data_IF_683522680981
#
_entry.id   IF_683522680981
#
_cell.length_a   1.000
_cell.length_b   1.000
_cell.length_c   1.000
_cell.angle_alpha   90.00
_cell.angle_beta   90.00
_cell.angle_gamma   90.00
#
_symmetry.space_group_name_H-M   'P 1'
#
loop_
_entity.id
_entity.type
_entity.pdbx_description
1 polymer ?
#
# COMPACT_ATOMS: atom_id res chain seq x y z
N UNK A 1 90.37 6.58 92.09
CA UNK A 1 89.60 5.33 91.82
C UNK A 1 88.63 5.02 90.98
N UNK A 2 88.39 5.06 90.30
CA UNK A 2 86.89 5.50 89.32
C UNK A 2 86.75 3.74 88.88
N UNK A 3 85.55 3.23 89.59
CA UNK A 3 85.15 1.41 89.10
C UNK A 3 83.90 1.88 88.43
N UNK A 4 84.43 1.09 87.00
CA UNK A 4 83.40 1.24 86.39
C UNK A 4 81.96 0.02 86.49
N UNK A 5 80.60 0.61 86.67
CA UNK A 5 79.44 -0.64 86.56
C UNK A 5 79.13 -1.13 84.83
N UNK A 6 79.33 -2.24 85.04
CA UNK A 6 78.78 -2.57 83.51
C UNK A 6 77.47 -3.24 82.90
N UNK A 7 76.31 -2.97 84.42
CA UNK A 7 75.31 -3.98 83.93
C UNK A 7 74.09 -2.70 83.40
N UNK A 8 74.50 -1.44 83.28
CA UNK A 8 73.13 -0.74 82.95
C UNK A 8 72.83 -0.42 81.08
N UNK A 9 73.94 -1.02 80.43
CA UNK A 9 74.48 -0.85 79.21
C UNK A 9 73.71 -2.55 78.25
N UNK A 10 73.76 -3.57 78.90
CA UNK A 10 73.25 -4.23 78.88
C UNK A 10 71.78 -4.80 79.00
N UNK A 11 71.11 -3.57 79.93
CA UNK A 11 69.68 -3.79 80.28
C UNK A 11 68.38 -3.31 79.25
N UNK A 12 69.55 -1.79 79.01
CA UNK A 12 68.90 -1.09 78.00
C UNK A 12 69.33 -1.34 76.23
N UNK A 13 69.85 -2.66 76.28
CA UNK A 13 69.78 -2.84 74.74
C UNK A 13 68.92 -4.34 74.89
N UNK A 14 68.69 -4.93 75.96
CA UNK A 14 67.47 -6.03 75.96
C UNK A 14 66.00 -5.50 75.99
N UNK A 15 65.95 -4.11 76.62
CA UNK A 15 64.62 -3.68 76.46
C UNK A 15 64.26 -2.89 75.13
N UNK A 16 65.47 -2.51 74.59
CA UNK A 16 65.57 -1.86 73.42
C UNK A 16 65.09 -2.63 72.46
N UNK A 17 65.81 -4.63 71.86
CA UNK A 17 65.92 -5.31 71.46
C UNK A 17 63.86 -5.92 71.49
N UNK A 18 63.51 -5.84 72.84
CA UNK A 18 62.26 -6.29 73.50
C UNK A 18 60.68 -5.26 72.67
N UNK A 19 61.48 -3.95 72.53
CA UNK A 19 60.86 -3.21 72.14
C UNK A 19 60.43 -3.43 70.39
N UNK A 20 61.90 -3.64 69.95
CA UNK A 20 61.61 -3.99 68.43
C UNK A 20 60.99 -5.05 68.14
N UNK A 21 61.25 -5.91 68.73
CA UNK A 21 60.69 -7.51 68.45
C UNK A 21 58.96 -7.02 68.56
N UNK A 22 58.37 -6.37 69.54
CA UNK A 22 56.98 -6.21 69.84
C UNK A 22 56.46 -5.78 68.41
N UNK A 23 57.46 -4.02 68.34
CA UNK A 23 56.82 -3.50 66.95
C UNK A 23 56.48 -4.31 65.74
N UNK A 24 57.86 -4.71 65.49
CA UNK A 24 57.79 -6.27 64.45
C UNK A 24 56.38 -7.05 64.00
N UNK A 25 56.36 -7.29 65.56
CA UNK A 25 55.01 -8.42 65.81
C UNK A 25 53.52 -7.88 65.62
N UNK A 26 53.79 -6.61 66.39
CA UNK A 26 52.27 -5.59 66.18
C UNK A 26 52.00 -5.37 64.92
N UNK A 27 52.92 -4.85 63.93
CA UNK A 27 52.76 -4.33 62.72
C UNK A 27 52.12 -5.06 61.97
N UNK A 28 52.35 -6.36 61.56
CA UNK A 28 51.97 -7.30 60.95
C UNK A 28 50.13 -7.66 61.40
N UNK A 29 49.82 -7.86 62.92
CA UNK A 29 49.08 -8.08 63.14
C UNK A 29 48.04 -7.20 63.08
N UNK A 30 48.08 -5.77 63.10
CA UNK A 30 47.88 -4.54 63.08
C UNK A 30 47.28 -4.58 61.15
N UNK A 31 48.27 -4.87 60.21
CA UNK A 31 48.00 -4.66 58.91
C UNK A 31 46.99 -6.26 58.70
N UNK A 32 47.11 -6.94 59.10
CA UNK A 32 46.38 -8.37 59.29
C UNK A 32 44.90 -8.22 59.89
N UNK A 33 44.64 -7.17 61.22
CA UNK A 33 43.59 -6.98 61.34
C UNK A 33 42.49 -6.16 60.60
N UNK A 34 43.54 -4.75 59.95
CA UNK A 34 43.12 -4.26 59.11
C UNK A 34 42.84 -5.02 57.09
N UNK A 35 43.20 -5.60 57.06
CA UNK A 35 43.10 -6.39 55.68
C UNK A 35 41.92 -7.04 55.83
N UNK A 36 41.20 -7.50 56.98
CA UNK A 36 39.73 -7.89 57.46
C UNK A 36 38.85 -7.23 57.59
N UNK A 37 38.93 -5.98 57.48
CA UNK A 37 38.02 -4.90 57.81
C UNK A 37 37.48 -4.72 56.36
N UNK A 38 36.02 -5.04 55.80
CA UNK A 38 35.85 -4.54 54.54
C UNK A 38 35.71 -3.03 54.65
N UNK A 39 35.88 -2.95 53.55
CA UNK A 39 35.76 -1.23 53.20
C UNK A 39 34.67 -0.78 53.06
N UNK A 40 34.39 0.25 53.79
CA UNK A 40 33.10 0.94 54.25
C UNK A 40 32.43 0.71 52.84
N UNK A 41 31.56 0.57 53.13
CA UNK A 41 30.68 0.69 51.77
C UNK A 41 29.75 2.42 51.12
N UNK A 42 30.02 2.57 50.15
CA UNK A 42 29.97 3.94 49.58
C UNK A 42 28.16 4.38 49.95
N UNK A 43 27.85 5.61 50.45
CA UNK A 43 26.51 6.15 50.66
C UNK A 43 25.88 6.74 48.71
N UNK A 44 24.98 6.44 49.04
CA UNK A 44 23.92 6.70 47.73
C UNK A 44 22.87 7.27 48.51
N UNK A 45 22.28 8.90 48.28
CA UNK A 45 21.33 9.41 48.36
C UNK A 45 20.19 8.68 47.72
N UNK A 46 18.61 8.22 49.11
CA UNK A 46 17.86 7.60 48.54
C UNK A 46 16.85 7.95 47.56
N UNK A 47 16.69 9.59 47.63
CA UNK A 47 15.72 10.31 46.73
C UNK A 47 16.13 10.19 45.11
N UNK A 48 17.57 10.14 44.91
CA UNK A 48 18.26 9.50 43.47
C UNK A 48 18.16 8.27 42.93
N UNK A 49 17.35 7.55 43.72
CA UNK A 49 17.48 5.85 43.02
C UNK A 49 16.05 5.57 42.89
N UNK A 50 15.83 5.05 41.63
CA UNK A 50 14.67 4.44 41.50
C UNK A 50 14.54 3.02 42.05
N UNK A 51 13.76 2.63 43.03
CA UNK A 51 13.51 1.02 43.20
C UNK A 51 11.97 0.50 43.04
N UNK A 52 11.96 -0.49 42.28
CA UNK A 52 11.09 -1.13 42.18
C UNK A 52 11.00 -2.94 43.04
N UNK A 53 9.69 -3.42 43.10
CA UNK A 53 9.72 -5.09 43.67
C UNK A 53 9.38 -5.60 42.59
N UNK A 54 10.55 -6.72 42.61
CA UNK A 54 10.01 -8.12 41.90
C UNK A 54 8.57 -8.56 42.28
N UNK A 55 7.82 -9.00 41.26
CA UNK A 55 6.25 -9.05 40.76
C UNK A 55 6.52 -10.50 40.65
N UNK A 56 5.36 -11.13 40.68
CA UNK A 56 5.27 -12.77 40.03
C UNK A 56 3.71 -12.30 39.21
N UNK A 57 3.47 -12.80 38.20
CA UNK A 57 2.00 -12.67 37.25
C UNK A 57 2.26 -12.44 35.51
N UNK A 58 1.06 -12.05 35.16
CA UNK A 58 1.11 -11.83 33.86
C UNK A 58 1.63 -10.85 33.25
N UNK A 59 2.93 -10.64 32.47
CA UNK A 59 4.07 -10.05 31.67
C UNK A 59 3.25 -9.79 30.41
N UNK A 60 2.88 -8.55 30.43
CA UNK A 60 2.83 -7.95 28.49
C UNK A 60 3.79 -7.64 27.63
N UNK A 61 4.32 -8.70 27.12
CA UNK A 61 5.15 -7.94 26.03
C UNK A 61 5.10 -7.07 24.93
N UNK A 62 5.55 -6.04 25.12
CA UNK A 62 4.92 -4.92 24.26
C UNK A 62 6.24 -4.03 23.33
N UNK A 63 6.01 -3.80 22.32
CA UNK A 63 7.14 -3.40 21.39
C UNK A 63 6.19 -1.69 21.05
N UNK A 64 7.39 -0.40 21.33
CA UNK A 64 6.57 0.77 21.07
C UNK A 64 7.34 1.45 19.78
N UNK A 65 6.75 1.91 18.66
CA UNK A 65 7.20 2.56 17.45
C UNK A 65 6.36 3.78 17.33
N UNK A 66 7.39 5.26 17.02
CA UNK A 66 6.96 5.98 16.63
C UNK A 66 6.02 6.42 14.58
N UNK A 67 5.39 6.63 14.34
CA UNK A 67 4.91 6.21 13.29
C UNK A 67 3.87 7.71 12.73
N UNK A 68 2.90 7.20 11.67
CA UNK A 68 2.28 8.30 10.90
C UNK A 68 0.84 7.49 10.31
N UNK A 69 0.06 8.31 10.60
CA UNK A 69 -1.44 8.06 10.05
C UNK A 69 -1.21 8.13 8.33
N UNK A 70 -1.48 7.19 7.73
CA UNK A 70 -1.47 7.41 5.87
C UNK A 70 -2.57 6.37 5.92
N UNK A 71 -3.15 7.64 4.53
CA UNK A 71 -4.45 6.84 3.48
C UNK A 71 -4.21 5.08 3.63
N UNK A 72 -5.16 4.43 3.75
CA UNK A 72 -5.21 3.35 2.94
C UNK A 72 -5.14 3.26 1.56
N UNK A 73 -5.77 3.74 0.59
CA UNK A 73 -5.94 3.87 -0.89
C UNK A 73 -5.51 5.85 -1.14
N UNK A 74 -4.24 5.89 -1.69
CA UNK A 74 -4.11 7.21 -2.74
C UNK A 74 -4.58 7.39 -4.30
N UNK A 75 -5.59 7.51 -4.58
CA UNK A 75 -5.81 7.65 -6.23
C UNK A 75 -4.63 8.76 -6.64
N UNK A 76 -4.37 8.40 -7.18
CA UNK A 76 -2.68 9.08 -7.93
C UNK A 76 -4.43 9.58 -9.62
N UNK A 77 -3.84 10.79 -10.07
CA UNK A 77 -4.80 11.80 -11.47
C UNK A 77 -3.42 11.72 -11.81
N UNK A 78 -3.35 11.14 -12.92
CA UNK A 78 -2.08 11.29 -14.01
C UNK A 78 -2.82 11.99 -15.19
N UNK A 79 -1.93 12.83 -16.35
CA UNK A 79 -2.86 13.70 -17.19
C UNK A 79 -2.92 12.21 -17.89
N UNK A 80 -3.74 11.91 -18.76
CA UNK A 80 -4.33 11.01 -20.07
C UNK A 80 -3.51 11.80 -21.52
N UNK A 81 -3.33 13.00 -21.57
CA UNK A 81 -2.88 13.64 -23.30
C UNK A 81 -2.08 14.74 -22.74
N UNK A 82 -1.31 15.03 -23.10
CA UNK A 82 -0.52 16.50 -23.27
C UNK A 82 -1.24 17.36 -23.35
N UNK A 83 -1.07 18.56 -22.71
CA UNK A 83 -1.48 19.90 -22.62
C UNK A 83 -1.59 21.08 -21.45
N UNK A 84 -2.09 22.03 -21.29
CA UNK A 84 -1.55 23.13 -20.79
C UNK A 84 -2.60 23.58 -19.57
N UNK A 85 -2.04 23.51 -18.52
CA UNK A 85 -3.24 24.02 -17.20
C UNK A 85 -3.85 24.92 -17.90
N UNK A 86 -5.01 25.36 -18.02
CA UNK A 86 -5.56 26.90 -17.83
C UNK A 86 -5.99 26.86 -16.61
N UNK A 87 -6.67 25.94 -15.88
CA UNK A 87 -7.76 26.40 -15.00
C UNK A 87 -7.89 25.45 -13.90
N UNK A 88 -7.64 26.19 -12.51
CA UNK A 88 -7.67 24.67 -11.36
C UNK A 88 -9.24 25.41 -10.62
N UNK A 89 -9.78 24.26 -10.81
CA UNK A 89 -11.52 24.34 -9.79
C UNK A 89 -11.36 24.38 -8.45
N UNK A 90 -10.44 23.02 -7.84
CA UNK A 90 -10.28 22.80 -6.65
C UNK A 90 -9.15 23.23 -6.05
N UNK A 91 -8.68 23.53 -4.70
CA UNK A 91 -8.05 23.76 -4.04
C UNK A 91 -7.39 22.31 -2.78
N UNK A 92 -6.24 22.35 -2.91
CA UNK A 92 -5.97 21.21 -1.71
C UNK A 92 -6.61 21.50 -0.31
N UNK A 93 -6.84 20.26 -0.03
CA UNK A 93 -8.25 20.23 1.06
C UNK A 93 -9.49 20.17 1.02
N UNK A 94 -10.07 19.96 -0.13
CA UNK A 94 -11.52 19.93 -0.33
C UNK A 94 -11.82 19.01 -0.74
N UNK A 95 -13.12 18.20 -0.26
CA UNK A 95 -13.93 17.36 -0.62
C UNK A 95 -14.64 17.67 -2.03
N UNK A 96 -14.04 16.23 -2.89
CA UNK A 96 -14.33 15.93 -4.17
C UNK A 96 -15.39 14.63 -4.00
N UNK A 97 -15.84 14.48 -5.49
CA UNK A 97 -16.93 13.11 -5.92
C UNK A 97 -16.23 12.93 -7.01
N UNK A 98 -16.55 11.92 -7.63
CA UNK A 98 -16.58 11.15 -8.53
C UNK A 98 -16.28 11.97 -10.04
N UNK A 99 -16.95 13.12 -10.23
CA UNK A 99 -17.33 13.85 -11.49
C UNK A 99 -16.56 15.04 -11.00
N UNK A 100 -16.44 15.40 -10.01
CA UNK A 100 -15.67 16.92 -9.76
C UNK A 100 -14.71 16.68 -10.51
N UNK A 101 -14.64 18.11 -11.36
CA UNK A 101 -13.78 18.53 -12.07
C UNK A 101 -11.78 19.13 -11.08
N UNK A 102 -11.40 18.84 -11.42
CA UNK A 102 -10.26 19.07 -10.76
C UNK A 102 -9.62 20.24 -11.00
N UNK A 103 -9.05 19.87 -12.25
CA UNK A 103 -8.47 21.06 -13.36
C UNK A 103 -8.74 21.35 -14.96
N UNK A 104 -8.57 21.59 -15.19
CA UNK A 104 -8.92 21.66 -17.06
C UNK A 104 -7.15 22.09 -17.93
N UNK A 105 -7.08 21.37 -18.61
CA UNK A 105 -6.11 21.39 -19.84
C UNK A 105 -6.36 22.06 -21.09
N UNK A 106 -5.58 22.57 -21.90
CA UNK A 106 -6.01 23.32 -23.09
C UNK A 106 -4.80 22.40 -24.03
N UNK A 107 -5.14 22.11 -25.27
CA UNK A 107 -4.05 21.39 -26.44
C UNK A 107 -5.10 21.84 -27.86
N UNK A 108 -4.41 22.52 -28.04
CA UNK A 108 -5.25 23.21 -29.62
C UNK A 108 -4.78 22.13 -30.38
N UNK A 109 -4.25 21.11 -30.92
CA UNK A 109 -3.34 20.65 -31.74
C UNK A 109 -4.65 19.77 -31.19
N UNK A 110 -4.90 18.85 -30.37
CA UNK A 110 -5.54 17.50 -29.92
C UNK A 110 -7.40 18.36 -30.54
N UNK A 111 -7.60 19.64 -30.10
CA UNK A 111 -9.21 20.34 -30.63
C UNK A 111 -8.85 20.38 -32.17
N UNK A 112 -7.96 20.65 -32.84
CA UNK A 112 -7.88 20.61 -34.39
C UNK A 112 -8.44 19.02 -34.63
N UNK A 113 -7.57 18.13 -34.55
CA UNK A 113 -7.05 16.66 -34.91
C UNK A 113 -8.74 15.98 -34.08
N UNK A 114 -9.74 16.76 -33.17
CA UNK A 114 -10.95 15.91 -33.26
C UNK A 114 -11.88 16.30 -33.92
N UNK A 115 -11.99 17.83 -34.26
CA UNK A 115 -13.09 18.44 -35.59
C UNK A 115 -12.04 17.71 -36.84
N UNK A 116 -10.75 17.65 -37.47
CA UNK A 116 -10.71 16.88 -38.55
C UNK A 116 -11.47 15.03 -38.61
N UNK A 117 -11.04 14.67 -37.64
CA UNK A 117 -11.81 13.04 -36.96
C UNK A 117 -13.27 13.13 -37.28
N UNK A 118 -13.94 14.03 -36.74
CA UNK A 118 -15.04 14.43 -36.96
C UNK A 118 -16.01 14.97 -38.44
N UNK A 119 -15.00 15.68 -38.74
CA UNK A 119 -15.47 15.98 -40.60
C UNK A 119 -15.21 14.91 -41.42
N UNK A 120 -14.26 13.66 -41.63
CA UNK A 120 -13.77 13.10 -41.90
C UNK A 120 -14.85 11.91 -41.45
N UNK A 121 -15.46 11.61 -40.66
CA UNK A 121 -16.46 10.62 -39.87
C UNK A 121 -17.79 11.20 -41.30
N UNK A 122 -18.20 12.30 -41.24
CA UNK A 122 -19.19 13.24 -41.78
C UNK A 122 -19.01 13.12 -43.07
N UNK A 123 -17.79 13.40 -43.80
CA UNK A 123 -17.58 12.98 -45.13
C UNK A 123 -17.85 11.58 -45.84
N UNK A 124 -17.41 10.30 -44.99
CA UNK A 124 -17.80 9.16 -44.77
C UNK A 124 -19.25 8.72 -44.71
N UNK A 125 -19.67 9.12 -44.09
CA UNK A 125 -21.55 8.99 -44.03
C UNK A 125 -22.06 9.45 -45.16
N UNK A 126 -21.60 11.01 -45.68
CA UNK A 126 -22.72 11.47 -46.86
C UNK A 126 -22.14 10.44 -47.85
N UNK A 127 -20.75 9.77 -48.11
CA UNK A 127 -20.85 8.94 -49.26
C UNK A 127 -20.73 7.70 -49.19
N UNK A 128 -20.96 7.20 -47.83
CA UNK A 128 -21.95 6.27 -47.68
C UNK A 128 -23.75 5.97 -48.64
N UNK A 129 -23.66 7.52 -48.01
CA UNK A 129 -25.27 7.51 -48.13
C UNK A 129 -25.80 7.97 -49.59
N UNK A 130 -24.95 8.39 -50.31
CA UNK A 130 -24.66 8.73 -51.85
C UNK A 130 -24.76 7.49 -52.34
N UNK A 131 -23.81 6.55 -52.19
CA UNK A 131 -23.37 5.21 -52.90
C UNK A 131 -24.53 4.66 -52.49
N UNK A 132 -25.28 4.24 -51.47
CA UNK A 132 -26.50 3.78 -51.18
C UNK A 132 -27.41 4.05 -52.07
N UNK A 133 -27.34 5.35 -52.15
CA UNK A 133 -28.26 5.51 -53.08
C UNK A 133 -28.52 5.63 -55.01
N UNK A 134 -27.49 5.57 -54.89
CA UNK A 134 -26.92 4.99 -56.51
C UNK A 134 -27.24 3.80 -56.77
N UNK A 135 -26.57 2.72 -55.84
CA UNK A 135 -26.96 1.09 -56.05
C UNK A 135 -28.50 0.85 -55.93
N UNK A 136 -29.31 1.37 -54.67
CA UNK A 136 -30.53 1.31 -54.94
C UNK A 136 -31.24 1.51 -56.00
N UNK A 137 -31.07 3.21 -56.79
CA UNK A 137 -31.39 2.88 -58.70
C UNK A 137 -31.05 1.71 -59.12
N UNK A 138 -29.78 1.59 -59.06
CA UNK A 138 -29.61 0.61 -60.23
C UNK A 138 -30.23 -0.34 -60.17
N UNK A 139 -30.39 -1.25 -58.91
CA UNK A 139 -31.04 -2.51 -58.70
C UNK A 139 -32.61 -2.25 -58.95
N UNK A 140 -33.24 -1.34 -58.73
CA UNK A 140 -34.41 -0.79 -59.36
C UNK A 140 -34.56 -1.04 -60.53
N UNK A 141 -33.66 -0.23 -61.53
CA UNK A 141 -33.66 -0.80 -62.76
C UNK A 141 -33.43 -1.95 -63.37
N UNK A 142 -32.39 -2.50 -62.64
CA UNK A 142 -32.50 -4.43 -63.11
C UNK A 142 -33.96 -5.11 -62.58
N UNK A 143 -34.42 -4.88 -61.29
CA UNK A 143 -35.60 -5.03 -61.56
C UNK A 143 -36.66 -4.88 -62.26
N UNK A 144 -36.86 -3.68 -62.75
CA UNK A 144 -38.06 -3.18 -63.88
C UNK A 144 -37.05 -4.47 -64.77
N UNK A 145 -35.98 -4.43 -65.00
CA UNK A 145 -35.58 -5.20 -66.89
C UNK A 145 -35.46 -6.53 -66.69
N UNK A 146 -35.80 -7.13 -65.38
CA UNK A 146 -35.95 -8.63 -64.93
C UNK A 146 -37.51 -8.76 -65.14
N UNK A 147 -38.37 -8.38 -64.23
CA UNK A 147 -39.70 -7.55 -64.24
C UNK A 147 -40.23 -7.89 -66.04
N UNK A 148 -39.98 -6.95 -66.68
CA UNK A 148 -40.38 -6.74 -68.04
C UNK A 148 -40.13 -8.34 -69.01
N UNK A 149 -39.00 -8.71 -68.79
CA UNK A 149 -38.43 -10.13 -68.98
C UNK A 149 -39.28 -11.70 -68.75
N UNK A 150 -39.25 -11.38 -67.32
CA UNK A 150 -40.41 -12.47 -66.91
C UNK A 150 -41.71 -12.06 -67.40
N UNK A 151 -42.45 -11.10 -67.59
CA UNK A 151 -43.57 -11.18 -68.20
C UNK A 151 -44.06 -11.21 -70.12
N UNK A 152 -42.65 -11.11 -70.53
CA UNK A 152 -42.46 -11.95 -71.89
C UNK A 152 -42.62 -13.58 -71.96
N UNK A 153 -41.97 -13.98 -70.94
CA UNK A 153 -41.99 -15.36 -71.13
C UNK A 153 -43.22 -15.94 -70.38
N UNK A 154 -43.95 -15.32 -69.10
CA UNK A 154 -45.10 -15.82 -69.01
C UNK A 154 -46.30 -15.56 -70.28
N UNK A 155 -45.96 -14.34 -70.85
CA UNK A 155 -47.23 -14.23 -72.19
C UNK A 155 -46.69 -15.61 -73.12
N UNK A 156 -45.38 -16.21 -73.86
CA UNK A 156 -45.07 -16.78 -74.43
C UNK A 156 -45.28 -18.26 -73.74
N UNK A 157 -45.39 -18.39 -72.43
CA UNK A 157 -45.57 -19.97 -71.60
C UNK A 157 -47.29 -20.29 -72.13
N UNK A 158 -47.59 -18.65 -71.57
CA UNK A 158 -49.37 -18.94 -71.83
C UNK A 158 -49.48 -19.34 -73.46
N UNK A 159 -49.47 -18.95 -74.41
CA UNK A 159 -49.23 -19.17 -75.58
C UNK A 159 -49.12 -20.19 -76.19
N UNK A 160 -47.98 -21.00 -75.75
CA UNK A 160 -47.43 -22.07 -75.92
C UNK A 160 -48.49 -23.61 -75.36
N UNK A 161 -49.05 -22.97 -74.47
CA UNK A 161 -50.13 -23.64 -73.52
C UNK A 161 -51.19 -23.99 -74.49
N UNK A 162 -51.51 -22.61 -74.91
CA UNK A 162 -53.00 -22.52 -76.07
C UNK A 162 -53.07 -23.35 -77.05
N UNK A 163 -51.77 -23.12 -77.72
CA UNK A 163 -51.20 -23.66 -78.85
C UNK A 163 -51.09 -25.20 -79.23
N UNK A 164 -50.96 -26.07 -77.65
CA UNK A 164 -50.14 -27.13 -77.72
C UNK A 164 -52.32 -27.60 -77.37
N UNK A 165 -53.17 -26.65 -76.42
CA UNK A 165 -54.52 -27.23 -76.41
C UNK A 165 -54.81 -27.28 -77.89
N UNK A 166 -54.79 -26.42 -78.51
CA UNK A 166 -55.51 -26.61 -79.56
C UNK A 166 -55.25 -27.49 -80.83
N UNK A 167 -54.12 -27.96 -80.59
CA UNK A 167 -53.50 -29.06 -81.43
C UNK A 167 -53.95 -30.37 -81.26
N UNK A 168 -54.12 -30.93 -79.58
CA UNK A 168 -54.78 -32.09 -79.10
C UNK A 168 -56.14 -31.87 -79.65
N UNK A 169 -56.74 -30.83 -79.35
CA UNK A 169 -58.43 -31.01 -80.76
C UNK A 169 -58.09 -30.85 -81.55
N UNK A 170 -57.21 -31.16 -82.23
CA UNK A 170 -57.72 -30.76 -84.21
C UNK A 170 -57.27 -29.85 -84.73
N UNK A 171 -57.56 -29.19 -83.58
CA UNK A 171 -57.42 -27.07 -84.47
C UNK A 171 -56.46 -26.32 -84.64
N UNK A 172 -55.09 -27.12 -84.75
CA UNK A 172 -53.61 -26.46 -84.43
C UNK A 172 -52.86 -27.17 -85.05
N UNK A 173 -51.76 -26.47 -86.37
CA UNK A 173 -51.00 -26.74 -86.77
C UNK A 173 -49.69 -27.25 -86.08
N UNK A 174 -48.87 -28.22 -86.01
CA UNK A 174 -48.09 -29.22 -85.30
C UNK A 174 -46.63 -28.18 -85.65
N UNK A 175 -46.71 -27.33 -86.09
CA UNK A 175 -45.64 -26.50 -86.69
C UNK A 175 -45.48 -25.01 -85.14
N UNK A 176 -46.99 -24.77 -85.76
CA UNK A 176 -47.18 -24.09 -84.21
C UNK A 176 -46.74 -24.21 -83.09
N UNK A 177 -46.97 -25.10 -82.77
CA UNK A 177 -46.69 -25.67 -81.58
C UNK A 177 -45.32 -25.89 -81.20
N UNK A 178 -44.74 -26.53 -82.05
CA UNK A 178 -43.25 -26.37 -82.18
C UNK A 178 -42.43 -24.83 -82.02
N UNK A 179 -42.88 -23.59 -82.53
CA UNK A 179 -42.33 -22.50 -82.81
C UNK A 179 -43.05 -21.49 -81.46
N UNK A 180 -43.98 -22.06 -80.52
CA UNK A 180 -44.33 -21.38 -79.47
C UNK A 180 -43.52 -21.86 -78.52
N UNK A 181 -43.06 -23.25 -78.26
CA UNK A 181 -42.72 -23.83 -77.05
C UNK A 181 -41.43 -23.26 -77.24
N UNK A 182 -40.31 -23.40 -78.61
CA UNK A 182 -39.35 -23.14 -78.69
C UNK A 182 -39.17 -21.45 -78.30
N UNK A 183 -40.15 -20.91 -78.59
CA UNK A 183 -39.83 -19.12 -78.05
C UNK A 183 -40.15 -19.36 -76.45
N UNK A 184 -40.96 -20.24 -75.81
CA UNK A 184 -41.07 -20.14 -74.48
C UNK A 184 -39.95 -20.76 -73.41
N UNK A 185 -39.20 -21.86 -74.08
CA UNK A 185 -37.76 -22.15 -73.42
C UNK A 185 -36.78 -20.79 -73.92
N UNK A 186 -36.80 -20.61 -74.94
CA UNK A 186 -35.50 -19.36 -74.76
C UNK A 186 -35.96 -18.31 -73.97
N UNK A 187 -37.05 -18.12 -74.01
CA UNK A 187 -37.47 -16.73 -72.56
C UNK A 187 -37.47 -17.13 -71.11
N UNK A 188 -37.68 -18.62 -70.99
CA UNK A 188 -37.44 -19.33 -69.54
C UNK A 188 -36.20 -18.88 -69.62
N UNK A 189 -35.32 -20.02 -69.91
CA UNK A 189 -33.70 -19.35 -69.94
C UNK A 189 -32.82 -18.03 -69.93
N UNK A 190 -34.15 -16.84 -70.56
CA UNK A 190 -33.32 -15.52 -70.39
C UNK A 190 -33.99 -15.05 -68.71
N UNK A 191 -35.18 -15.39 -68.46
CA UNK A 191 -35.75 -15.03 -67.46
C UNK A 191 -34.77 -15.57 -66.16
N UNK A 192 -34.30 -16.76 -66.30
CA UNK A 192 -33.69 -17.16 -65.75
C UNK A 192 -31.98 -16.83 -65.37
N UNK A 193 -31.55 -16.18 -66.60
CA UNK A 193 -30.54 -15.35 -66.37
C UNK A 193 -30.77 -14.47 -65.97
N UNK A 194 -31.41 -13.33 -66.09
CA UNK A 194 -32.13 -11.86 -65.57
C UNK A 194 -32.36 -12.14 -64.29
N UNK A 195 -33.06 -13.59 -63.65
CA UNK A 195 -32.64 -13.07 -61.99
C UNK A 195 -31.74 -14.01 -61.63
N UNK A 196 -30.42 -14.77 -62.04
CA UNK A 196 -29.29 -15.00 -61.71
C UNK A 196 -28.47 -13.35 -61.46
N UNK A 197 -28.48 -12.87 -62.96
CA UNK A 197 -27.87 -11.74 -62.71
C UNK A 197 -28.63 -10.43 -61.51
N UNK A 198 -29.51 -10.67 -61.31
CA UNK A 198 -30.40 -9.43 -60.36
C UNK A 198 -29.62 -10.24 -59.06
N UNK A 199 -29.63 -11.86 -58.81
CA UNK A 199 -28.71 -11.93 -57.52
C UNK A 199 -27.60 -11.62 -57.37
N UNK A 200 -26.84 -11.74 -58.21
CA UNK A 200 -24.94 -11.35 -58.17
C UNK A 200 -25.25 -9.72 -58.26
N UNK A 201 -26.10 -9.13 -58.69
CA UNK A 201 -25.79 -7.80 -58.89
C UNK A 201 -26.41 -7.20 -57.32
N UNK A 202 -27.32 -7.73 -56.76
CA UNK A 202 -27.62 -6.84 -55.17
C UNK A 202 -26.39 -8.00 -54.36
N UNK A 203 -25.79 -9.27 -54.52
CA UNK A 203 -24.62 -9.54 -53.87
C UNK A 203 -23.52 -8.20 -53.88
N UNK A 204 -23.26 -8.03 -55.14
CA UNK A 204 -21.91 -6.84 -55.20
C UNK A 204 -22.49 -5.52 -54.43
N UNK A 205 -23.98 -4.86 -55.00
CA UNK A 205 -24.30 -4.22 -54.33
C UNK A 205 -24.03 -4.11 -52.73
N UNK A 206 -24.77 -4.98 -52.07
CA UNK A 206 -24.59 -5.43 -50.73
C UNK A 206 -22.88 -5.53 -49.97
N UNK A 207 -21.94 -5.89 -51.15
CA UNK A 207 -20.62 -6.29 -50.64
C UNK A 207 -19.53 -4.46 -50.62
N UNK A 208 -19.97 -4.19 -51.47
CA UNK A 208 -19.86 -2.57 -51.78
C UNK A 208 -20.11 -1.77 -50.70
N UNK A 209 -21.70 -1.82 -49.85
CA UNK A 209 -22.55 -1.47 -49.14
C UNK A 209 -21.18 -1.77 -47.51
N UNK A 210 -21.17 -2.54 -47.50
CA UNK A 210 -20.27 -3.45 -46.32
C UNK A 210 -19.17 -3.02 -46.35
N UNK A 211 -18.58 -3.09 -47.37
CA UNK A 211 -16.84 -2.23 -47.55
C UNK A 211 -17.23 -0.53 -46.95
N UNK A 212 -18.01 -0.07 -47.82
CA UNK A 212 -17.90 1.36 -47.12
C UNK A 212 -18.28 1.82 -45.60
N UNK A 213 -19.04 1.09 -45.38
CA UNK A 213 -19.98 0.96 -44.38
C UNK A 213 -18.75 0.84 -42.65
N UNK A 214 -17.90 -0.18 -43.27
CA UNK A 214 -16.88 -0.45 -42.44
C UNK A 214 -15.94 0.53 -42.51
N UNK A 215 -15.62 1.59 -43.32
CA UNK A 215 -14.74 2.57 -43.67
C UNK A 215 -15.49 3.57 -42.64
N UNK A 216 -17.17 3.93 -42.91
CA UNK A 216 -17.35 4.67 -41.64
C UNK A 216 -17.56 4.39 -39.96
N UNK A 217 -17.36 2.80 -40.08
CA UNK A 217 -16.79 2.31 -38.57
C UNK A 217 -15.72 2.72 -38.08
N UNK A 218 -14.57 2.75 -39.29
CA UNK A 218 -13.07 3.07 -38.42
C UNK A 218 -13.05 4.38 -37.98
N UNK A 219 -13.90 5.18 -38.99
CA UNK A 219 -13.70 6.58 -38.94
C UNK A 219 -14.23 6.95 -37.81
N UNK A 220 -15.46 6.71 -37.68
CA UNK A 220 -16.48 6.74 -35.93
C UNK A 220 -15.36 6.04 -34.61
N UNK A 221 -14.92 5.17 -34.92
CA UNK A 221 -13.80 4.97 -33.64
C UNK A 221 -12.96 5.62 -33.47
N UNK A 222 -12.78 6.56 -34.54
CA UNK A 222 -11.39 7.58 -34.56
C UNK A 222 -12.08 8.82 -33.89
N UNK A 223 -12.96 9.37 -34.23
CA UNK A 223 -13.99 10.42 -33.89
C UNK A 223 -14.25 10.07 -32.40
N UNK A 224 -14.67 9.01 -31.80
CA UNK A 224 -14.93 8.68 -30.82
C UNK A 224 -13.60 8.97 -29.76
N UNK A 225 -12.62 8.04 -30.41
CA UNK A 225 -11.44 8.13 -29.22
C UNK A 225 -10.85 9.88 -29.31
N UNK A 226 -10.80 10.42 -30.34
CA UNK A 226 -10.53 11.93 -29.99
C UNK A 226 -11.09 12.68 -29.10
N UNK A 227 -12.95 12.30 -29.19
CA UNK A 227 -13.85 13.12 -28.53
C UNK A 227 -13.14 12.49 -26.70
N UNK A 228 -13.34 11.09 -26.89
CA UNK A 228 -12.40 10.91 -25.39
C UNK A 228 -11.24 11.73 -24.72
N UNK A 229 -10.12 11.69 -26.28
CA UNK A 229 -9.00 12.47 -25.71
C UNK A 229 -9.59 13.85 -25.35
N UNK A 230 -9.99 14.22 -25.92
CA UNK A 230 -10.96 15.83 -25.74
C UNK A 230 -11.31 16.24 -24.10
N UNK A 231 -12.46 14.99 -24.12
CA UNK A 231 -12.93 14.56 -22.87
C UNK A 231 -11.94 14.53 -20.94
N UNK A 232 -11.08 14.34 -21.35
CA UNK A 232 -9.63 13.86 -20.33
C UNK A 232 -9.05 14.99 -20.49
N UNK A 233 -9.06 16.40 -21.34
CA UNK A 233 -8.60 17.43 -21.06
C UNK A 233 -9.28 18.23 -20.08
N UNK A 234 -10.52 17.63 -19.24
CA UNK A 234 -11.41 18.39 -18.16
C UNK A 234 -10.99 17.10 -17.27
N UNK A 235 -9.90 17.22 -16.18
CA UNK A 235 -9.14 15.90 -15.11
C UNK A 235 -10.34 16.38 -14.27
N UNK A 236 -10.82 14.84 -13.35
CA UNK A 236 -11.46 14.58 -12.66
C UNK A 236 -11.70 14.06 -11.38
N UNK A 237 -11.49 14.17 -10.70
CA UNK A 237 -11.66 13.44 -9.40
C UNK A 237 -10.76 12.08 -9.18
N UNK A 238 -12.44 11.26 -9.93
CA UNK A 238 -12.33 9.64 -10.03
C UNK A 238 -12.89 9.11 -9.18
N UNK A 239 -12.98 9.44 -8.26
CA UNK A 239 -13.10 8.93 -6.64
C UNK A 239 -13.59 10.07 -6.13
N UNK A 240 -14.27 9.50 -5.06
CA UNK A 240 -15.24 10.62 -3.66
C UNK A 240 -13.93 10.16 -2.35
N UNK A 241 -13.85 11.39 -2.13
CA UNK A 241 -12.87 12.14 -0.98
C UNK A 241 -12.52 12.89 -0.94
N UNK A 242 -10.99 13.50 -0.51
CA UNK A 242 -10.50 14.68 -0.55
C UNK A 242 -9.09 14.80 -1.34
N UNK A 243 -8.67 16.06 -1.95
CA UNK A 243 -7.64 16.68 -2.50
C UNK A 243 -6.65 16.57 -2.18
N UNK A 244 -5.77 15.68 -2.31
CA UNK A 244 -4.62 15.90 -0.71
C UNK A 244 -3.81 16.86 -1.12
N UNK A 245 -2.99 16.69 -2.75
CA UNK A 245 -2.36 17.66 -3.50
C UNK A 245 -2.61 17.64 -4.89
N UNK A 246 -2.35 19.10 -5.10
CA UNK A 246 -1.99 19.42 -6.66
C UNK A 246 -0.45 19.58 -7.26
N UNK A 247 -0.24 19.14 -7.67
CA UNK A 247 1.25 19.15 -8.23
C UNK A 247 1.98 19.55 -9.56
N UNK A 248 0.52 20.69 -10.10
CA UNK A 248 0.88 21.30 -11.20
C UNK A 248 0.35 22.92 -10.54
N UNK A 249 0.83 23.83 -11.57
CA UNK A 249 0.07 25.19 -11.85
C UNK A 249 -0.63 25.33 -12.95
N UNK A 250 -0.96 26.52 -12.77
CA UNK A 250 -1.81 27.40 -13.98
C UNK A 250 -0.74 27.87 -14.38
N UNK A 251 -1.01 27.79 -16.40
CA UNK A 251 0.49 27.99 -17.26
C UNK A 251 1.18 26.83 -17.59
N UNK A 252 1.21 25.68 -17.01
CA UNK A 252 2.19 24.60 -16.82
C UNK A 252 2.05 23.63 -17.66
N UNK A 253 2.84 23.37 -18.28
CA UNK A 253 2.94 22.15 -19.77
C UNK A 253 3.16 21.03 -18.55
N UNK A 254 2.05 20.05 -19.30
CA UNK A 254 1.85 18.77 -18.92
C UNK A 254 2.12 17.72 -19.71
N UNK A 255 2.78 16.69 -20.15
CA UNK A 255 2.82 15.34 -20.70
C UNK A 255 1.76 14.60 -19.80
N UNK A 256 1.32 13.23 -20.81
CA UNK A 256 0.87 12.41 -20.60
C UNK A 256 1.73 11.30 -19.47
N UNK A 257 0.87 10.84 -18.92
CA UNK A 257 1.44 10.15 -17.51
C UNK A 257 2.01 10.54 -16.42
N UNK A 258 1.86 12.10 -16.48
CA UNK A 258 2.52 13.32 -15.34
C UNK A 258 1.42 13.46 -14.22
N UNK A 259 1.62 13.29 -13.09
CA UNK A 259 1.11 12.96 -11.86
C UNK A 259 0.42 14.07 -11.68
N UNK A 260 -0.99 14.80 -11.81
CA UNK A 260 -1.74 15.96 -11.94
C UNK A 260 -1.90 15.91 -10.25
N UNK A 261 -2.75 15.13 -9.76
CA UNK A 261 -3.52 15.50 -8.16
C UNK A 261 -3.44 14.25 -7.47
N UNK A 262 -3.39 14.09 -6.02
CA UNK A 262 -3.44 12.95 -5.83
C UNK A 262 -4.90 13.14 -4.50
N UNK A 263 -5.88 12.11 -4.64
CA UNK A 263 -7.21 12.08 -3.52
C UNK A 263 -7.04 11.28 -2.95
N UNK A 264 -7.41 11.12 -1.97
CA UNK A 264 -7.34 10.55 -0.61
C UNK A 264 -8.95 10.68 0.38
N UNK A 265 -8.95 9.36 0.85
CA UNK A 265 -10.25 8.95 1.91
C UNK A 265 -9.44 9.57 3.12
N UNK A 266 -10.10 10.56 4.12
CA UNK A 266 -9.78 10.67 4.93
C UNK A 266 -9.92 9.92 6.14
N UNK A 267 -11.48 9.23 6.34
CA UNK A 267 -12.07 8.24 7.27
C UNK A 267 -11.42 6.99 6.69
N UNK A 268 -10.48 6.36 5.82
CA UNK A 268 -9.88 5.18 5.62
C UNK A 268 -8.15 5.24 5.93
N UNK A 269 -7.87 5.25 7.27
CA UNK A 269 -6.94 5.53 7.37
C UNK A 269 -6.11 3.92 8.12
N UNK A 270 -4.64 4.03 7.69
CA UNK A 270 -3.51 3.07 8.81
C UNK A 270 -2.66 3.79 9.13
N UNK A 271 -2.09 3.28 10.31
CA UNK A 271 -1.26 3.96 10.86
C UNK A 271 0.26 3.00 10.53
N UNK A 272 1.31 3.57 10.01
CA UNK A 272 2.18 3.27 9.76
C UNK A 272 3.60 3.62 10.26
N UNK A 273 3.98 2.24 11.62
CA UNK A 273 4.67 2.58 13.06
C UNK A 273 6.32 1.91 11.88
N UNK A 274 7.25 2.65 12.69
CA UNK A 274 8.78 2.29 12.56
C UNK A 274 9.13 1.81 14.09
N UNK A 275 9.45 0.62 13.51
CA UNK A 275 9.86 -0.62 14.84
C UNK A 275 11.37 -1.16 14.97
N UNK A 276 12.32 -0.47 15.86
CA UNK A 276 13.72 -0.99 16.23
C UNK A 276 13.89 -2.23 15.30
N UNK A 277 14.62 -2.50 14.25
CA UNK A 277 15.19 -4.16 14.06
C UNK A 277 15.38 -5.16 15.17
N UNK A 278 15.77 -5.07 16.02
CA UNK A 278 15.89 -5.36 16.76
C UNK A 278 14.23 -6.45 17.40
N UNK A 279 13.50 -5.62 17.94
CA UNK A 279 12.39 -5.83 17.95
C UNK A 279 11.34 -6.44 17.06
N UNK A 280 11.52 -5.91 16.16
CA UNK A 280 10.81 -6.29 14.76
C UNK A 280 10.50 -7.75 14.23
N UNK A 281 11.65 -8.39 14.78
CA UNK A 281 12.15 -10.07 14.54
C UNK A 281 10.93 -10.68 14.94
N UNK A 282 10.18 -10.28 16.24
CA UNK A 282 9.33 -10.56 17.33
C UNK A 282 7.61 -10.07 16.62
N UNK A 283 8.02 -9.24 15.61
CA UNK A 283 6.19 -9.03 15.48
C UNK A 283 5.61 -9.93 14.38
N UNK A 284 4.46 -10.36 14.30
CA UNK A 284 3.65 -11.03 13.53
C UNK A 284 2.95 -10.41 13.32
N UNK A 285 2.17 -11.06 11.70
CA UNK A 285 0.80 -10.00 11.14
C UNK A 285 -0.52 -10.55 12.26
N UNK A 286 -1.37 -9.97 12.15
CA UNK A 286 -2.48 -10.28 13.49
C UNK A 286 -2.53 -10.26 14.29
N UNK A 287 -1.21 -9.22 15.32
CA UNK A 287 -0.62 -9.06 16.33
C UNK A 287 -1.94 -7.53 16.65
N UNK A 288 -1.98 -7.89 18.19
CA UNK A 288 -2.77 -6.43 18.77
C UNK A 288 -2.22 -5.21 18.69
N UNK A 289 -2.70 -3.99 18.30
CA UNK A 289 -2.29 -2.79 18.12
C UNK A 289 -2.51 -1.90 18.60
N UNK A 290 -2.01 -1.02 19.75
CA UNK A 290 -2.80 0.49 19.63
C UNK A 290 -2.13 1.39 19.51
N UNK A 291 -3.17 2.87 19.15
CA UNK A 291 -2.63 3.98 18.13
C UNK A 291 -2.74 4.78 19.21
N UNK A 292 -1.77 5.23 19.71
CA UNK A 292 -2.16 6.76 20.35
C UNK A 292 -1.90 8.39 19.71
N UNK A 293 -2.94 8.91 19.35
CA UNK A 293 -3.07 9.48 18.26
C UNK A 293 -2.68 11.17 18.82
N UNK A 294 -2.44 11.43 20.11
CA UNK A 294 -2.19 12.35 21.09
C UNK A 294 -3.77 13.00 21.31
N UNK A 295 -4.87 12.78 20.30
CA UNK A 295 -6.96 12.95 21.07
C UNK A 295 -7.20 11.50 21.17
N UNK A 296 -6.63 10.67 21.31
CA UNK A 296 -7.42 9.51 21.93
C UNK A 296 -6.69 7.91 21.25
N UNK A 297 -6.85 7.00 21.63
CA UNK A 297 -6.49 5.73 21.80
C UNK A 297 -7.66 4.85 20.60
N UNK A 298 -6.63 4.52 19.49
CA UNK A 298 -7.28 3.62 18.48
C UNK A 298 -7.15 2.26 18.69
N UNK A 299 -7.68 1.29 18.76
CA UNK A 299 -7.39 0.10 18.51
C UNK A 299 -7.04 -0.58 16.85
N UNK A 300 -6.09 -1.51 16.45
CA UNK A 300 -5.64 -1.79 15.49
C UNK A 300 -5.58 -3.25 15.28
N UNK A 301 -4.95 -4.07 14.54
CA UNK A 301 -4.33 -5.23 14.01
C UNK A 301 -2.87 -4.63 13.32
N UNK A 302 -2.32 -5.51 13.42
CA UNK A 302 -0.73 -5.82 12.60
C UNK A 302 -1.42 -6.21 10.94
N UNK A 303 -1.38 -5.23 10.19
CA UNK A 303 -1.59 -5.84 8.59
C UNK A 303 -0.35 -6.51 8.08
N UNK A 304 0.41 -5.46 8.12
CA UNK A 304 1.66 -5.69 6.69
C UNK A 304 2.75 -5.22 7.56
N UNK A 305 4.25 -6.13 7.38
CA UNK A 305 5.46 -5.77 8.06
C UNK A 305 6.61 -5.65 6.61
N UNK A 306 6.65 -4.73 6.68
CA UNK A 306 7.86 -3.87 5.05
C UNK A 306 9.07 -4.94 5.38
N UNK A 307 9.58 -5.99 4.46
CA UNK A 307 10.79 -6.94 4.50
C UNK A 307 11.87 -5.81 4.56
N UNK A 308 11.95 -4.78 4.31
CA UNK A 308 12.85 -3.68 4.37
C UNK A 308 13.52 -3.03 5.47
N UNK A 309 14.54 -3.25 6.06
CA UNK A 309 15.13 -2.23 7.01
C UNK A 309 15.26 -1.31 6.79
N UNK A 310 14.87 0.26 7.20
CA UNK A 310 16.02 1.58 6.87
C UNK A 310 15.91 2.28 7.80
N UNK A 311 17.00 2.65 7.80
CA UNK A 311 17.47 3.24 8.77
C UNK A 311 17.52 2.48 10.42
N UNK A 312 17.48 1.57 10.54
CA UNK A 312 17.73 0.46 11.57
C UNK A 312 16.21 0.40 12.34
N UNK A 313 15.30 0.48 11.29
CA UNK A 313 14.14 0.38 11.36
C UNK A 313 13.55 -0.50 10.52
N UNK A 314 12.34 -1.20 11.23
CA UNK A 314 11.14 -1.60 9.76
C UNK A 314 9.90 -1.09 9.95
N UNK A 315 9.24 -0.82 8.61
CA UNK A 315 7.76 -0.36 8.87
C UNK A 315 6.79 -1.23 8.88
N UNK A 316 5.85 -0.96 10.02
CA UNK A 316 4.79 -1.92 10.57
C UNK A 316 3.39 -1.23 9.81
N UNK A 317 2.66 -1.61 8.57
CA UNK A 317 1.05 -0.96 8.68
C UNK A 317 0.14 -2.04 9.89
N UNK A 318 -0.51 -0.90 10.66
CA UNK A 318 -1.50 -1.31 11.37
C UNK A 318 -2.91 -0.97 10.66
N UNK A 319 -3.32 -2.04 10.71
CA UNK A 319 -5.03 -2.07 10.13
C UNK A 319 -6.09 -1.24 11.25
N UNK A 320 -6.61 -0.56 11.63
CA UNK A 320 -7.64 0.62 12.74
C UNK A 320 -9.09 -0.28 12.60
N UNK A 321 -9.07 -0.46 13.71
CA UNK A 321 -10.21 -1.61 13.78
C UNK A 321 -11.60 -0.70 15.01
N UNK A 322 -11.10 1.02 15.14
CA UNK A 322 -12.10 1.80 15.73
C UNK A 322 -12.69 2.96 14.73
N UNK A 323 -13.10 3.94 15.48
CA UNK A 323 -13.79 5.36 15.17
C UNK A 323 -12.50 6.45 15.49
N UNK A 324 -12.10 6.54 14.22
CA UNK A 324 -10.88 7.69 14.45
C UNK A 324 -11.37 8.85 15.25
N UNK A 325 -10.53 9.25 15.82
CA UNK A 325 -10.88 10.24 16.99
C UNK A 325 -11.00 11.39 16.22
N UNK A 326 -11.60 12.62 16.73
CA UNK A 326 -11.64 14.55 15.99
C UNK A 326 -10.48 14.14 16.05
N UNK A 327 -10.05 15.38 14.47
CA UNK A 327 -8.60 15.70 13.89
C UNK A 327 -7.80 14.53 13.47
N UNK A 328 -7.75 13.47 13.89
CA UNK A 328 -7.26 12.64 12.62
C UNK A 328 -7.19 12.74 11.16
N UNK A 329 -6.07 12.94 10.43
CA UNK A 329 -5.98 13.32 9.40
C UNK A 329 -4.63 12.75 8.61
N UNK A 330 -4.33 12.33 7.43
CA UNK A 330 -3.48 11.80 7.09
C UNK A 330 -1.87 12.64 7.40
N UNK A 331 -0.85 12.16 7.74
CA UNK A 331 0.53 12.57 8.02
C UNK A 331 0.66 13.01 9.73
N UNK A 332 -0.75 12.68 10.61
CA UNK A 332 -0.18 12.77 11.83
C UNK A 332 0.39 12.21 12.25
N UNK A 333 1.44 12.42 13.26
CA UNK A 333 2.05 11.81 14.13
C UNK A 333 1.51 10.64 14.58
N UNK A 334 2.17 9.86 15.15
CA UNK A 334 1.09 8.30 16.37
C UNK A 334 2.30 8.03 17.05
N UNK A 335 1.74 7.40 18.42
CA UNK A 335 2.84 6.37 19.18
C UNK A 335 1.91 5.42 18.63
N UNK A 336 2.81 4.09 18.25
CA UNK A 336 2.14 2.80 18.24
C UNK A 336 3.07 1.71 19.39
N UNK A 337 1.76 1.08 19.77
CA UNK A 337 2.35 0.00 20.82
C UNK A 337 1.68 -0.92 20.02
N UNK A 338 2.79 -2.22 19.94
CA UNK A 338 2.19 -3.76 19.81
C UNK A 338 2.29 -4.82 20.71
N UNK A 339 1.39 -5.77 20.99
CA UNK A 339 1.39 -6.73 21.76
C UNK A 339 2.07 -8.23 21.31
N UNK A 340 2.99 -8.33 21.14
CA UNK A 340 3.98 -9.17 21.19
C UNK A 340 3.51 -10.24 21.62
N UNK A 341 3.43 -10.43 23.19
CA UNK A 341 3.28 -12.00 23.50
C UNK A 341 3.07 -11.59 25.03
N UNK A 342 1.93 -12.54 25.68
CA UNK A 342 1.22 -12.51 26.96
C UNK A 342 2.20 -13.63 27.63
N UNK A 343 2.64 -13.17 28.49
CA UNK A 343 3.47 -14.60 29.66
C UNK A 343 2.61 -14.28 30.86
N UNK A 344 1.93 -15.75 31.36
CA UNK A 344 1.16 -15.33 32.07
C UNK A 344 1.33 -15.45 33.50
N UNK A 345 2.44 -16.11 33.74
CA UNK A 345 3.16 -16.27 35.10
C UNK A 345 4.74 -16.59 34.75
N UNK A 346 5.10 -15.26 35.41
CA UNK A 346 6.89 -14.76 35.25
C UNK A 346 6.93 -13.89 36.11
N UNK A 347 8.11 -14.28 36.63
CA UNK A 347 8.82 -12.95 37.78
C UNK A 347 8.96 -12.10 36.75
N UNK A 348 8.98 -10.83 37.25
CA UNK A 348 8.93 -9.54 36.53
C UNK A 348 9.16 -8.24 37.42
N UNK A 349 9.99 -7.21 36.50
CA UNK A 349 10.14 -5.96 37.54
C UNK A 349 10.23 -4.92 36.40
N UNK A 350 10.14 -3.63 36.97
CA UNK A 350 10.42 -2.74 36.25
C UNK A 350 11.77 -2.80 35.19
N UNK A 351 11.82 -1.66 33.95
CA UNK A 351 13.00 -2.16 33.60
C UNK A 351 14.23 -1.94 33.85
N UNK A 352 15.55 -1.88 34.32
CA UNK A 352 16.50 -1.22 35.04
C UNK A 352 17.11 -0.41 33.58
N UNK A 353 17.72 0.73 33.99
CA UNK A 353 18.56 1.37 32.86
C UNK A 353 19.37 1.15 32.28
N UNK A 354 20.23 -0.34 33.21
CA UNK A 354 21.35 -0.96 32.39
C UNK A 354 20.37 -2.84 32.21
N UNK A 355 20.47 -3.20 31.11
CA UNK A 355 20.11 -4.41 30.88
C UNK A 355 19.45 -5.01 30.10
N UNK A 356 20.37 -6.02 29.20
CA UNK A 356 19.72 -6.19 27.85
C UNK A 356 19.10 -7.44 28.35
N UNK A 357 18.28 -7.90 26.97
CA UNK A 357 17.30 -8.88 27.35
C UNK A 357 18.33 -10.46 27.28
N UNK A 358 17.80 -11.10 28.21
CA UNK A 358 18.79 -12.46 27.96
C UNK A 358 20.19 -12.38 28.35
N UNK A 359 20.35 -11.55 29.04
CA UNK A 359 21.47 -11.34 29.65
C UNK A 359 21.73 -11.52 31.14
N UNK A 360 23.37 -11.18 32.39
CA UNK A 360 23.42 -11.68 33.21
C UNK A 360 23.75 -9.86 33.93
N UNK A 361 23.05 -9.44 34.49
CA UNK A 361 23.89 -8.22 35.12
C UNK A 361 23.56 -8.38 36.09
N UNK A 362 24.61 -7.36 37.17
CA UNK A 362 24.74 -7.06 38.55
C UNK A 362 23.56 -5.94 38.95
N UNK A 363 22.65 -6.50 39.78
CA UNK A 363 21.67 -5.16 39.79
C UNK A 363 21.41 -5.21 41.85
N UNK A 364 21.22 -4.04 42.50
CA UNK A 364 21.40 -4.16 43.55
C UNK A 364 19.77 -4.44 44.37
N UNK A 365 20.05 -5.16 44.70
CA UNK A 365 18.77 -6.11 46.05
C UNK A 365 18.67 -5.41 47.48
N UNK A 366 17.65 -4.63 47.66
CA UNK A 366 17.78 -3.74 49.01
C UNK A 366 17.87 -5.09 50.13
N UNK A 367 18.55 -4.90 51.49
CA UNK A 367 18.09 -5.96 52.75
C UNK A 367 17.07 -5.61 53.51
N UNK A 368 16.54 -6.35 53.91
CA UNK A 368 15.38 -6.31 55.04
C UNK A 368 15.34 -4.97 55.86
N UNK A 369 16.11 -4.31 56.39
CA UNK A 369 16.60 -2.77 56.38
C UNK A 369 16.02 -2.01 55.50
N UNK A 370 16.22 -2.06 54.11
CA UNK A 370 16.30 -1.03 53.47
C UNK A 370 17.22 0.54 53.50
N UNK A 371 18.21 0.13 54.27
CA UNK A 371 19.11 0.82 54.36
C UNK A 371 20.67 0.43 53.62
N UNK A 372 20.75 -0.54 53.61
CA UNK A 372 22.24 -1.05 52.51
C UNK A 372 21.08 -1.95 51.10
N UNK A 373 22.03 -1.90 50.12
CA UNK A 373 22.05 -3.02 49.10
C UNK A 373 22.36 -3.52 48.72
N UNK A 374 22.64 -4.91 48.29
CA UNK A 374 24.09 -6.12 48.00
C UNK A 374 23.58 -6.26 46.49
N UNK A 375 24.85 -6.15 45.99
CA UNK A 375 24.46 -6.68 44.27
C UNK A 375 24.49 -8.30 43.93
N UNK A 376 23.32 -8.53 43.00
CA UNK A 376 23.25 -9.59 43.30
C UNK A 376 23.57 -9.89 41.58
N UNK A 377 24.10 -11.11 41.02
CA UNK A 377 23.86 -11.11 39.90
C UNK A 377 22.48 -11.74 39.39
N UNK A 378 21.64 -11.09 38.62
CA UNK A 378 20.63 -11.44 38.17
C UNK A 378 20.08 -11.78 36.49
N UNK A 379 20.10 -12.89 36.40
CA UNK A 379 19.23 -13.05 35.04
C UNK A 379 18.34 -12.94 34.47
N UNK A 380 18.30 -11.70 33.77
CA UNK A 380 17.39 -11.53 32.51
C UNK A 380 17.15 -12.40 31.74
N UNK A 381 15.42 -12.06 31.28
CA UNK A 381 15.02 -12.51 30.06
C UNK A 381 14.50 -11.75 29.50
N UNK A 382 13.12 -12.05 29.00
CA UNK A 382 12.57 -11.54 27.54
C UNK A 382 12.08 -9.82 28.04
N UNK A 383 12.38 -8.67 27.52
CA UNK A 383 11.97 -7.29 27.75
C UNK A 383 10.80 -6.97 26.78
N UNK A 384 10.26 -5.86 27.60
CA UNK A 384 8.97 -5.22 27.60
C UNK A 384 9.27 -3.53 27.44
N UNK A 385 8.34 -2.98 26.87
CA UNK A 385 8.84 -1.51 26.96
C UNK A 385 9.25 -0.90 28.94
N UNK A 386 8.32 -1.15 29.49
CA UNK A 386 8.21 -0.63 31.09
C UNK A 386 9.04 -1.89 31.91
N UNK A 387 8.80 -2.73 31.39
CA UNK A 387 8.70 -4.24 32.55
C UNK A 387 10.13 -5.09 31.89
N UNK A 388 10.75 -6.20 32.89
CA UNK A 388 11.75 -7.37 32.23
C UNK A 388 12.00 -8.60 32.87
N UNK A 389 11.78 -9.37 32.69
CA UNK A 389 11.35 -10.73 32.79
C UNK A 389 12.80 -11.64 33.59
N UNK A 390 12.57 -12.00 35.10
CA UNK A 390 13.61 -12.17 35.72
C UNK A 390 13.52 -13.84 35.64
N UNK A 391 14.91 -14.21 35.42
CA UNK A 391 14.66 -15.90 34.65
C UNK A 391 15.44 -16.53 36.19
N UNK A 392 16.14 -15.78 37.11
CA UNK A 392 16.90 -16.22 38.15
C UNK A 392 17.96 -15.00 38.79
N UNK A 393 18.19 -15.45 40.15
CA UNK A 393 18.94 -14.67 41.17
C UNK A 393 18.27 -13.51 41.97
N UNK A 394 16.75 -13.80 41.60
CA UNK A 394 16.28 -12.70 42.50
C UNK A 394 14.40 -13.61 43.06
N UNK A 395 13.88 -13.29 44.20
CA UNK A 395 12.79 -13.91 44.62
C UNK A 395 11.32 -12.87 44.55
N UNK A 396 10.16 -13.20 44.98
CA UNK A 396 8.76 -12.30 45.07
C UNK A 396 9.53 -11.60 46.30
N UNK A 397 9.04 -10.18 45.80
CA UNK A 397 8.67 -9.17 46.79
C UNK A 397 10.25 -8.59 47.11
N UNK A 398 11.48 -9.21 46.26
CA UNK A 398 12.81 -8.66 46.44
C UNK A 398 12.14 -7.19 45.97
N UNK A 399 13.36 -6.14 46.61
CA UNK A 399 13.44 -5.00 46.13
C UNK A 399 14.50 -4.59 45.24
N UNK A 400 14.51 -3.86 44.50
CA UNK A 400 15.74 -3.48 43.64
C UNK A 400 15.77 -2.33 42.98
N UNK A 401 17.53 -2.10 42.50
CA UNK A 401 17.62 -0.51 42.11
C UNK A 401 17.27 -0.63 40.52
N UNK A 402 16.62 0.63 40.19
CA UNK A 402 16.60 0.57 38.33
C UNK A 402 17.55 1.55 38.05
N UNK A 403 17.73 2.69 38.85
CA UNK A 403 18.41 4.07 38.35
C UNK A 403 19.58 2.87 37.93
N UNK A 404 20.48 4.02 37.40
CA UNK A 404 21.98 3.57 37.01
C UNK A 404 22.42 3.81 37.85
N UNK A 405 23.67 2.61 38.50
CA UNK A 405 24.17 2.69 39.24
C UNK A 405 25.78 2.29 38.93
N UNK A 406 25.94 2.55 37.81
CA UNK A 406 27.45 1.92 37.07
C UNK A 406 28.64 3.05 37.47
N UNK A 407 28.46 3.91 38.58
CA UNK A 407 29.44 4.46 39.28
C UNK A 407 29.78 4.05 39.87
N UNK A 408 28.83 2.74 40.62
CA UNK A 408 29.32 1.84 42.24
C UNK A 408 29.20 0.54 41.81
N UNK A 409 30.05 0.08 40.59
CA UNK A 409 29.75 -1.22 39.87
C UNK A 409 30.65 -2.22 40.36
N UNK A 410 31.83 -1.54 41.20
CA UNK A 410 33.30 -1.60 41.86
C UNK A 410 32.71 -2.31 43.05
N UNK A 411 31.19 -1.61 43.92
CA UNK A 411 31.34 -2.06 44.69
C UNK A 411 30.36 -3.09 44.98
N UNK A 412 30.51 -4.36 45.99
CA UNK A 412 29.34 -5.49 46.38
C UNK A 412 28.36 -4.74 47.29
N UNK A 413 28.56 -3.84 48.20
CA UNK A 413 27.46 -3.11 48.67
C UNK A 413 27.56 -1.61 49.00
N UNK A 414 26.34 -0.89 49.16
CA UNK A 414 25.97 0.48 49.03
C UNK A 414 25.06 0.64 49.74
N UNK A 415 25.22 1.63 50.73
CA UNK A 415 24.16 2.11 51.65
C UNK A 415 23.58 3.45 51.21
N UNK A 416 22.17 3.38 51.42
CA UNK A 416 21.21 4.54 51.38
C UNK A 416 20.93 5.13 52.41
N UNK A 417 21.48 6.49 52.00
CA UNK A 417 21.23 8.10 53.57
C UNK A 417 19.83 8.50 52.94
#
# INVERSE_FOLDING_TARGET
>A
MDIPRPDQARKKRVRRTLYAVGVIILIPLITLGLSKLKPAAPSVERATVWVDAVKRGEMLRQVRGLGTLVPKDILWIPATTDGRVVRRFVLPGTPVKLDTVILELANPELDQSALDAEWQLKAAEAQYNSLKAQLDSQLLDQKAAAATVHSDYTQAKLNAEKDSELAKLGLGAELNVKVSRAKAEALETRDGIEKERLSVSAASAKAQLDAQKARVEQLRALDELKKSQLNSLRVRAGAEGVLQELSVEVGQRVTAGTVLAKVVQPTSLKAQIRVPETQAKDVLIGQIASIDTHNGVVPGRVSRIDPAVQNGTVTVDVALEGALPQGARPDLSVDGTIEIERLPDVLYVGRPVHGQPDSTVGIFKLTEGGKEAVRVPVKLGRSSVSTIEIVGGLNVGDQVILSDMSAWDGFDRIRLD
#
